data_IF_086167593049
#
_entry.id   IF_086167593049
#
_cell.length_a   1.000
_cell.length_b   1.000
_cell.length_c   1.000
_cell.angle_alpha   90.00
_cell.angle_beta   90.00
_cell.angle_gamma   90.00
#
_symmetry.space_group_name_H-M   'P 1'
#
loop_
_entity.id
_entity.type
_entity.pdbx_description
1 polymer ?
#
# COMPACT_ATOMS: atom_id res chain seq x y z
N UNK A 1 -1.56 -0.39 -31.80
CA UNK A 1 -1.07 0.76 -30.51
C UNK A 1 -2.50 1.22 -29.70
N UNK A 2 -1.47 1.59 -28.26
CA UNK A 2 -2.44 1.65 -27.31
C UNK A 2 -3.31 3.04 -27.24
N UNK A 3 -4.37 2.86 -27.69
CA UNK A 3 -5.43 4.09 -27.38
C UNK A 3 -6.08 4.80 -26.21
N UNK A 4 -4.27 5.29 -25.86
CA UNK A 4 -5.07 5.76 -24.13
C UNK A 4 -5.43 6.98 -23.87
N UNK A 5 -5.47 7.97 -25.05
CA UNK A 5 -6.00 9.21 -25.57
C UNK A 5 -7.72 9.28 -25.09
N UNK A 6 -7.90 8.52 -24.75
CA UNK A 6 -9.46 8.29 -24.34
C UNK A 6 -9.77 8.22 -22.55
N UNK A 7 -8.89 8.16 -21.86
CA UNK A 7 -8.98 8.14 -20.67
C UNK A 7 -8.74 8.73 -20.29
N UNK A 8 -8.78 10.27 -19.63
CA UNK A 8 -8.48 11.71 -19.28
C UNK A 8 -8.37 11.59 -17.17
N UNK A 9 -9.06 10.34 -17.13
CA UNK A 9 -9.34 10.27 -15.18
C UNK A 9 -8.80 9.36 -14.58
N UNK A 10 -7.53 8.74 -15.41
CA UNK A 10 -7.03 7.45 -14.64
C UNK A 10 -5.68 8.34 -13.47
N UNK A 11 -5.90 7.50 -12.12
CA UNK A 11 -4.74 7.55 -11.09
C UNK A 11 -4.28 6.10 -11.54
N UNK A 12 -4.71 5.70 -11.55
CA UNK A 12 -3.69 3.91 -11.32
C UNK A 12 -3.70 3.25 -12.85
N UNK A 13 -2.22 3.14 -13.27
CA UNK A 13 -1.96 2.21 -14.24
C UNK A 13 -1.17 1.14 -13.96
N UNK A 14 -2.32 -0.14 -14.44
CA UNK A 14 -1.48 -1.22 -14.33
C UNK A 14 -1.11 -1.90 -16.10
N UNK A 15 -0.10 -2.18 -15.91
CA UNK A 15 0.57 -2.74 -17.20
C UNK A 15 1.15 -4.51 -17.29
N UNK A 16 0.40 -5.11 -18.15
CA UNK A 16 1.33 -6.18 -18.20
C UNK A 16 1.55 -6.79 -19.35
N UNK A 17 3.34 -6.99 -19.76
CA UNK A 17 3.77 -7.15 -20.55
C UNK A 17 3.47 -9.00 -21.10
N UNK A 18 3.95 -8.88 -22.52
CA UNK A 18 4.09 -10.66 -23.10
C UNK A 18 4.80 -11.88 -22.15
N UNK A 19 5.60 -11.19 -21.27
CA UNK A 19 6.33 -12.14 -20.93
C UNK A 19 6.03 -13.15 -20.12
N UNK A 20 5.88 -14.31 -20.18
CA UNK A 20 6.02 -15.28 -19.49
C UNK A 20 6.93 -16.68 -18.62
N UNK A 21 8.13 -16.28 -19.19
CA UNK A 21 9.39 -16.95 -18.69
C UNK A 21 9.78 -16.54 -17.14
N UNK A 22 10.21 -16.97 -16.27
CA UNK A 22 10.57 -17.03 -15.29
C UNK A 22 11.90 -17.85 -14.97
N UNK A 23 12.96 -16.84 -14.10
CA UNK A 23 13.89 -17.70 -13.25
C UNK A 23 14.28 -18.47 -12.57
N UNK A 24 12.63 -18.07 -12.06
CA UNK A 24 12.73 -19.70 -10.29
C UNK A 24 11.74 -20.47 -11.30
N UNK A 25 11.31 -21.52 -10.26
CA UNK A 25 11.05 -22.94 -10.56
C UNK A 25 10.29 -23.41 -9.67
N UNK A 26 9.55 -22.37 -8.97
CA UNK A 26 8.74 -22.73 -7.24
C UNK A 26 7.88 -23.57 -7.47
N UNK A 27 7.65 -24.76 -6.70
CA UNK A 27 6.37 -25.79 -7.13
C UNK A 27 5.14 -25.20 -7.07
N UNK A 28 4.67 -24.18 -6.17
CA UNK A 28 3.57 -23.78 -5.91
C UNK A 28 3.08 -22.57 -7.04
N UNK A 29 4.07 -22.12 -7.41
CA UNK A 29 3.78 -20.90 -8.64
C UNK A 29 3.32 -21.18 -9.67
N UNK A 30 2.22 -20.86 -10.13
CA UNK A 30 1.39 -20.82 -11.47
C UNK A 30 2.11 -20.37 -12.62
N UNK A 31 3.06 -19.00 -12.57
CA UNK A 31 3.56 -18.53 -13.47
C UNK A 31 5.12 -18.99 -13.96
N UNK A 32 5.47 -20.38 -12.84
CA UNK A 32 7.05 -20.91 -12.99
C UNK A 32 7.72 -21.69 -14.64
N UNK A 33 6.34 -22.14 -14.98
CA UNK A 33 6.05 -22.93 -15.61
C UNK A 33 6.88 -22.78 -16.94
N UNK A 34 6.98 -21.90 -17.47
CA UNK A 34 8.04 -21.15 -18.70
C UNK A 34 9.16 -20.33 -18.47
N UNK A 35 10.49 -21.39 -18.42
CA UNK A 35 11.64 -21.37 -18.16
C UNK A 35 12.90 -20.75 -19.20
N UNK A 36 12.49 -20.13 -20.40
CA UNK A 36 12.86 -19.47 -21.97
C UNK A 36 11.86 -18.77 -22.53
N UNK A 37 12.39 -17.88 -22.70
CA UNK A 37 11.87 -16.86 -24.25
C UNK A 37 12.54 -16.54 -25.16
N UNK A 38 12.46 -16.56 -26.47
CA UNK A 38 13.01 -16.37 -27.56
C UNK A 38 13.35 -15.23 -27.79
N UNK A 39 14.48 -14.84 -28.59
CA UNK A 39 15.37 -13.66 -28.64
C UNK A 39 13.82 -12.43 -29.30
N UNK A 40 12.97 -13.36 -30.17
CA UNK A 40 11.68 -12.70 -30.88
C UNK A 40 10.53 -12.51 -29.88
N UNK A 41 10.33 -13.42 -28.84
CA UNK A 41 9.16 -12.80 -28.01
C UNK A 41 9.74 -12.09 -27.45
N UNK A 42 11.49 -11.74 -26.29
CA UNK A 42 11.81 -10.79 -25.71
C UNK A 42 11.67 -9.36 -26.41
N UNK A 43 12.34 -9.51 -27.96
CA UNK A 43 11.89 -7.89 -28.65
C UNK A 43 10.76 -7.65 -29.06
N UNK A 44 9.57 -8.35 -29.12
CA UNK A 44 8.19 -8.41 -29.23
C UNK A 44 7.37 -7.67 -27.78
N UNK A 45 8.26 -8.11 -26.42
CA UNK A 45 7.80 -7.21 -25.27
C UNK A 45 8.29 -6.26 -25.03
N UNK A 46 9.70 -5.94 -25.74
CA UNK A 46 10.66 -4.38 -25.65
C UNK A 46 9.41 -3.97 -26.22
N UNK A 47 9.05 -4.22 -27.36
CA UNK A 47 8.11 -2.80 -28.54
C UNK A 47 7.14 -3.16 -27.80
N UNK A 48 6.11 -4.04 -27.20
CA UNK A 48 4.55 -3.85 -26.57
C UNK A 48 4.88 -2.93 -25.17
N UNK A 49 6.02 -2.83 -24.45
CA UNK A 49 6.81 -1.67 -23.07
C UNK A 49 6.46 -0.67 -23.61
N UNK A 50 7.94 -0.47 -25.16
CA UNK A 50 8.01 1.04 -25.25
C UNK A 50 6.89 1.58 -25.87
N UNK A 51 5.91 0.97 -26.55
CA UNK A 51 4.90 1.39 -27.15
C UNK A 51 3.61 2.09 -26.30
N UNK A 52 3.49 0.96 -25.36
CA UNK A 52 3.09 1.41 -23.86
C UNK A 52 3.43 2.38 -22.95
N UNK A 53 4.35 2.49 -23.00
CA UNK A 53 5.51 3.66 -22.30
C UNK A 53 5.01 4.90 -23.04
N UNK A 54 5.23 5.06 -24.41
CA UNK A 54 5.28 6.30 -25.37
C UNK A 54 3.80 6.92 -25.61
N UNK A 55 2.92 5.57 -25.56
CA UNK A 55 1.34 6.24 -25.53
C UNK A 55 0.85 6.91 -24.36
N UNK A 56 1.42 6.75 -23.02
CA UNK A 56 1.07 7.00 -21.70
C UNK A 56 1.41 8.45 -21.88
N UNK A 57 3.04 8.61 -22.21
CA UNK A 57 4.07 9.70 -22.03
C UNK A 57 3.48 11.05 -23.32
N UNK A 58 2.59 10.51 -24.73
CA UNK A 58 1.73 11.47 -25.23
C UNK A 58 1.31 12.63 -24.80
N UNK A 59 0.52 11.53 -23.86
CA UNK A 59 -0.52 12.46 -23.19
C UNK A 59 -0.46 13.75 -22.77
N UNK A 60 -0.72 14.74 -22.79
CA UNK A 60 -0.74 16.01 -22.70
C UNK A 60 -1.06 16.48 -21.37
N UNK A 61 0.06 17.43 -20.59
CA UNK A 61 0.34 17.92 -19.22
C UNK A 61 -1.06 18.29 -18.85
N UNK A 62 -1.24 19.30 -19.75
CA UNK A 62 -3.11 19.98 -19.33
C UNK A 62 -4.16 19.05 -19.13
N UNK A 63 -3.97 17.97 -19.67
CA UNK A 63 -5.06 17.06 -19.61
C UNK A 63 -4.85 16.11 -18.26
N UNK A 64 -3.73 16.00 -17.55
CA UNK A 64 -3.78 14.50 -16.91
C UNK A 64 -3.58 14.60 -15.35
N UNK A 65 -3.80 14.32 -14.60
CA UNK A 65 -4.39 14.01 -12.99
C UNK A 65 -3.13 13.45 -12.85
N UNK A 66 -2.60 13.75 -11.49
CA UNK A 66 -0.90 12.76 -11.61
C UNK A 66 -1.56 11.32 -11.33
N UNK A 67 -0.37 10.82 -11.19
CA UNK A 67 -0.53 9.01 -11.69
C UNK A 67 0.71 8.05 -10.98
N UNK A 68 0.01 6.98 -11.19
CA UNK A 68 1.19 5.59 -11.06
C UNK A 68 1.24 4.79 -12.08
N UNK A 69 2.03 3.73 -11.66
CA UNK A 69 2.23 2.87 -12.98
C UNK A 69 2.68 1.78 -12.39
N UNK A 70 2.04 0.23 -12.15
CA UNK A 70 2.77 -0.46 -11.50
C UNK A 70 2.68 -1.83 -12.78
N UNK A 71 3.87 -2.55 -13.06
CA UNK A 71 3.86 -3.65 -13.89
C UNK A 71 3.99 -5.08 -13.00
N UNK A 72 3.15 -5.79 -13.76
CA UNK A 72 2.76 -6.89 -12.97
C UNK A 72 2.48 -8.38 -13.76
N UNK A 73 3.77 -8.53 -14.46
CA UNK A 73 3.89 -9.78 -14.94
C UNK A 73 3.89 -11.11 -14.66
N UNK A 74 3.92 -12.13 -15.59
CA UNK A 74 3.67 -13.33 -15.19
C UNK A 74 4.96 -13.61 -14.97
N UNK A 75 6.20 -13.45 -16.06
CA UNK A 75 7.39 -13.71 -15.61
C UNK A 75 7.97 -12.97 -14.90
N UNK A 76 9.36 -13.24 -14.80
CA UNK A 76 10.90 -12.21 -14.03
C UNK A 76 10.79 -10.62 -15.13
N UNK A 77 10.14 -9.82 -15.13
CA UNK A 77 10.34 -8.85 -15.58
C UNK A 77 11.54 -8.21 -15.61
N UNK A 78 12.29 -8.12 -14.22
CA UNK A 78 12.97 -6.59 -14.09
C UNK A 78 14.78 -7.27 -14.06
N UNK A 79 15.01 -9.06 -14.58
CA UNK A 79 15.84 -9.36 -15.16
C UNK A 79 16.16 -8.72 -16.57
N UNK A 80 15.47 -7.54 -16.98
CA UNK A 80 15.22 -7.57 -18.38
C UNK A 80 15.91 -5.76 -18.09
N UNK A 81 16.77 -5.24 -18.71
CA UNK A 81 17.62 -3.50 -18.87
C UNK A 81 16.35 -3.26 -19.47
N UNK A 82 15.10 -3.44 -20.41
CA UNK A 82 14.51 -2.75 -20.98
C UNK A 82 13.40 -2.06 -20.13
N UNK A 83 12.91 -2.79 -18.93
CA UNK A 83 12.38 -2.58 -17.98
C UNK A 83 12.61 -1.70 -16.88
N UNK A 84 13.81 -1.96 -16.89
CA UNK A 84 14.48 -0.60 -16.26
C UNK A 84 14.63 0.90 -16.72
N UNK A 85 15.10 0.79 -17.57
CA UNK A 85 14.85 2.20 -18.85
C UNK A 85 13.66 2.61 -19.35
N UNK A 86 12.62 1.66 -19.20
CA UNK A 86 11.04 1.89 -19.56
C UNK A 86 10.23 2.79 -18.21
N UNK A 87 11.07 2.14 -17.03
CA UNK A 87 10.51 2.82 -15.56
C UNK A 87 11.08 4.03 -15.48
N UNK A 88 12.24 4.49 -16.09
CA UNK A 88 13.39 5.49 -15.92
C UNK A 88 12.22 6.89 -16.60
N UNK A 89 12.45 6.07 -17.45
CA UNK A 89 11.40 7.43 -18.30
C UNK A 89 9.92 7.56 -18.33
N UNK A 90 9.39 6.83 -17.51
CA UNK A 90 8.31 6.95 -16.82
C UNK A 90 8.23 8.07 -15.35
N UNK A 91 9.02 7.70 -14.84
CA UNK A 91 9.30 8.55 -13.30
C UNK A 91 10.11 9.88 -13.64
N UNK A 92 10.61 9.96 -14.89
CA UNK A 92 10.72 11.36 -15.17
C UNK A 92 9.87 12.76 -15.46
N UNK A 93 8.49 11.89 -15.62
CA UNK A 93 7.41 12.49 -15.73
C UNK A 93 6.93 13.26 -15.03
N UNK A 94 6.18 14.34 -14.56
CA UNK A 94 5.96 15.64 -13.57
C UNK A 94 4.61 15.15 -13.48
N UNK A 95 3.84 14.02 -13.58
CA UNK A 95 2.37 13.41 -13.58
C UNK A 95 2.50 12.12 -13.16
N UNK A 96 3.86 11.37 -13.42
CA UNK A 96 3.82 10.08 -12.71
C UNK A 96 4.40 10.26 -11.29
N UNK A 97 3.76 10.30 -9.98
CA UNK A 97 4.19 10.41 -9.29
C UNK A 97 4.91 9.05 -8.34
N UNK A 98 4.67 7.97 -8.97
CA UNK A 98 5.38 6.39 -8.85
C UNK A 98 5.46 5.53 -9.92
N UNK A 99 6.12 4.83 -9.91
CA UNK A 99 6.57 3.79 -10.97
C UNK A 99 6.78 2.59 -10.01
N UNK A 100 6.47 1.30 -10.91
CA UNK A 100 6.86 0.07 -10.13
C UNK A 100 6.67 -1.20 -10.84
N UNK A 101 7.06 -2.42 -10.27
CA UNK A 101 7.11 -3.85 -10.81
C UNK A 101 6.67 -4.91 -9.59
N UNK A 102 6.26 -5.99 -9.72
CA UNK A 102 6.30 -7.07 -9.24
C UNK A 102 7.63 -7.84 -9.56
N UNK A 103 8.14 -8.43 -8.66
CA UNK A 103 9.34 -9.26 -8.86
C UNK A 103 9.52 -10.02 -7.82
N UNK A 104 10.57 -11.31 -8.25
CA UNK A 104 11.15 -12.46 -6.99
C UNK A 104 12.76 -11.66 -6.65
N UNK A 105 13.26 -10.39 -7.11
CA UNK A 105 14.18 -9.61 -6.92
C UNK A 105 15.46 -10.16 -6.74
N UNK A 106 15.47 -11.41 -7.75
CA UNK A 106 17.00 -12.30 -8.96
C UNK A 106 17.54 -11.62 -9.19
N UNK A 107 17.88 -10.40 -9.65
CA UNK A 107 18.64 -9.99 -10.51
C UNK A 107 19.62 -9.75 -9.23
N UNK A 108 21.09 -8.76 -10.25
CA UNK A 108 21.99 -7.93 -9.65
C UNK A 108 21.40 -6.34 -9.08
N UNK A 109 20.98 -5.96 -8.21
CA UNK A 109 20.29 -4.94 -7.72
C UNK A 109 21.10 -3.60 -8.13
N UNK A 110 22.69 -3.81 -8.00
CA UNK A 110 23.96 -2.88 -8.38
C UNK A 110 23.95 -2.37 -9.91
N UNK A 111 23.69 -3.14 -10.53
CA UNK A 111 23.70 -3.08 -12.26
C UNK A 111 22.56 -2.45 -12.45
N UNK A 112 21.00 -3.07 -11.45
CA UNK A 112 19.89 -2.46 -12.60
C UNK A 112 19.62 -1.00 -11.78
N UNK A 113 20.05 -0.75 -10.89
CA UNK A 113 19.78 0.87 -10.07
C UNK A 113 20.67 1.84 -10.43
N UNK A 114 21.74 1.32 -11.27
CA UNK A 114 22.49 1.82 -12.13
C UNK A 114 22.31 2.44 -13.58
N UNK A 115 21.45 1.28 -14.03
CA UNK A 115 20.84 1.13 -15.18
C UNK A 115 19.77 2.08 -15.20
N UNK A 116 18.80 2.54 -14.12
CA UNK A 116 18.19 3.14 -13.93
C UNK A 116 18.35 4.20 -13.33
N UNK A 117 18.99 4.80 -12.77
CA UNK A 117 20.00 6.01 -12.82
C UNK A 117 20.14 6.79 -14.06
N UNK A 118 21.41 6.00 -14.29
CA UNK A 118 22.11 6.46 -15.67
C UNK A 118 21.00 7.06 -16.39
N UNK A 119 19.32 6.29 -16.57
CA UNK A 119 18.02 6.59 -17.68
C UNK A 119 17.65 7.72 -17.23
N UNK A 120 18.20 8.51 -16.22
CA UNK A 120 17.77 9.89 -15.46
C UNK A 120 16.56 8.98 -14.69
N UNK A 121 16.60 8.24 -14.30
CA UNK A 121 15.14 7.60 -12.92
C UNK A 121 15.23 8.10 -11.89
N UNK A 122 14.53 8.41 -11.16
CA UNK A 122 14.00 8.84 -9.57
C UNK A 122 13.96 8.07 -8.58
N UNK A 123 14.47 7.78 -8.30
CA UNK A 123 14.73 6.80 -7.29
C UNK A 123 13.79 6.73 -5.93
N UNK A 124 13.49 8.33 -5.52
CA UNK A 124 12.34 8.41 -4.96
C UNK A 124 10.74 7.66 -5.10
N UNK A 125 10.66 7.79 -6.84
CA UNK A 125 9.28 7.12 -7.28
C UNK A 125 9.44 5.81 -7.83
N UNK A 126 10.55 5.44 -7.76
CA UNK A 126 10.54 3.68 -8.52
C UNK A 126 10.01 2.89 -6.48
N UNK A 127 8.97 2.09 -6.99
CA UNK A 127 8.70 1.33 -6.01
C UNK A 127 8.23 -0.02 -6.29
N UNK A 128 9.18 -0.80 -5.31
CA UNK A 128 9.17 -2.98 -5.75
C UNK A 128 8.09 -3.42 -5.16
N UNK A 129 7.54 -4.21 -5.57
CA UNK A 129 6.59 -5.44 -4.85
C UNK A 129 7.87 -6.73 -4.76
N UNK A 130 8.22 -6.91 -3.84
CA UNK A 130 9.31 -7.83 -3.28
C UNK A 130 8.69 -9.34 -3.12
N UNK A 131 8.63 -10.16 -3.97
CA UNK A 131 8.16 -11.70 -3.50
C UNK A 131 9.35 -12.52 -3.05
N UNK A 132 9.43 -13.25 -2.04
CA UNK A 132 10.24 -14.38 -1.34
C UNK A 132 9.81 -15.34 -1.61
N UNK A 133 10.85 -16.27 -2.07
CA UNK A 133 10.61 -17.74 -2.66
C UNK A 133 11.18 -18.59 -1.80
N UNK A 134 11.19 -19.59 -0.72
CA UNK A 134 12.19 -20.33 0.29
C UNK A 134 12.59 -21.81 -0.39
N UNK A 135 12.06 -21.83 -1.63
CA UNK A 135 12.33 -23.29 -2.14
C UNK A 135 13.72 -22.69 -2.95
N UNK A 136 13.74 -21.43 -3.34
CA UNK A 136 14.57 -21.12 -4.65
C UNK A 136 15.98 -20.21 -3.76
N UNK A 137 15.54 -19.62 -2.69
CA UNK A 137 16.57 -18.51 -2.38
C UNK A 137 16.32 -18.42 -0.69
N UNK A 138 17.50 -18.30 0.21
CA UNK A 138 17.51 -18.30 1.21
C UNK A 138 17.04 -16.84 1.89
N UNK A 139 16.60 -16.55 3.63
CA UNK A 139 16.29 -15.49 4.12
C UNK A 139 16.95 -14.53 4.12
N UNK A 140 18.63 -14.99 4.19
CA UNK A 140 19.96 -14.47 4.42
C UNK A 140 19.95 -13.62 2.84
N UNK A 141 20.12 -14.26 1.37
CA UNK A 141 20.53 -13.38 0.89
C UNK A 141 19.03 -12.64 0.08
N UNK A 142 17.90 -13.09 0.09
CA UNK A 142 16.71 -11.90 -0.06
C UNK A 142 16.83 -10.70 0.66
N UNK A 143 17.15 -11.06 2.36
CA UNK A 143 17.73 -9.61 3.05
C UNK A 143 18.46 -8.64 2.71
N UNK A 144 19.76 -9.55 2.37
CA UNK A 144 20.43 -8.84 1.34
C UNK A 144 20.35 -7.69 0.05
N UNK A 145 19.59 -8.23 -0.78
CA UNK A 145 19.13 -7.89 -1.65
C UNK A 145 17.93 -6.57 -1.37
N UNK A 146 17.17 -6.74 -0.51
CA UNK A 146 16.50 -5.92 -0.04
C UNK A 146 17.13 -4.62 1.06
N UNK A 147 18.30 -4.94 1.77
CA UNK A 147 19.25 -3.72 1.81
C UNK A 147 19.48 -3.03 1.03
N UNK A 148 20.23 -3.73 -0.36
CA UNK A 148 20.60 -3.07 -1.49
C UNK A 148 19.45 -1.86 -1.77
N UNK A 149 18.45 -2.03 -2.25
CA UNK A 149 17.02 -1.52 -2.07
C UNK A 149 17.46 -0.20 -1.40
N UNK A 150 17.35 -0.36 -0.26
CA UNK A 150 17.06 0.44 0.91
C UNK A 150 18.31 1.18 0.69
N UNK A 151 19.68 0.79 0.12
CA UNK A 151 20.74 1.70 -0.10
C UNK A 151 20.69 2.86 -1.43
N UNK A 152 19.60 2.70 -2.08
CA UNK A 152 19.71 3.56 -3.66
C UNK A 152 18.25 4.30 -2.81
N UNK A 153 17.73 4.63 -1.95
CA UNK A 153 16.09 5.31 -1.53
C UNK A 153 15.57 4.67 -2.20
N UNK A 154 15.32 3.29 -2.46
CA UNK A 154 14.23 2.88 -3.45
C UNK A 154 13.04 2.24 -2.76
N UNK A 155 11.91 2.40 -2.98
CA UNK A 155 10.72 1.95 -1.74
C UNK A 155 10.54 0.96 -2.02
N UNK A 156 10.02 -0.41 -1.46
CA UNK A 156 9.75 -1.68 -1.23
C UNK A 156 8.71 -2.43 -0.61
N UNK A 157 7.95 -2.99 -0.98
CA UNK A 157 7.28 -3.75 0.21
C UNK A 157 7.74 -5.51 0.05
N UNK A 158 8.03 -5.98 0.93
CA UNK A 158 8.41 -7.77 0.94
C UNK A 158 7.45 -8.71 0.89
N UNK A 159 7.38 -9.66 0.74
CA UNK A 159 6.20 -10.68 1.13
C UNK A 159 6.26 -12.44 0.43
N UNK A 160 5.49 -13.29 0.69
CA UNK A 160 5.64 -14.24 0.27
C UNK A 160 4.26 -15.27 0.14
N UNK A 161 4.10 -16.00 -0.78
CA UNK A 161 3.20 -16.64 -0.76
C UNK A 161 2.55 -17.35 0.51
N UNK A 162 1.62 -17.44 1.09
CA UNK A 162 1.19 -18.43 2.51
C UNK A 162 1.27 -19.58 2.18
N UNK A 163 1.73 -20.26 1.94
CA UNK A 163 2.42 -21.67 2.24
C UNK A 163 2.65 -21.84 3.49
N UNK A 164 2.06 -22.85 4.33
CA UNK A 164 1.85 -23.35 5.49
C UNK A 164 3.19 -24.09 6.22
N UNK A 165 3.88 -24.87 4.87
CA UNK A 165 4.85 -25.25 5.40
C UNK A 165 6.02 -24.73 5.11
N UNK A 166 5.90 -23.04 4.75
CA UNK A 166 6.84 -21.97 4.50
C UNK A 166 7.32 -21.02 5.87
N UNK A 167 5.71 -21.04 6.32
CA UNK A 167 5.72 -20.71 7.73
C UNK A 167 7.66 -20.47 8.24
N UNK A 168 8.15 -21.33 8.89
CA UNK A 168 9.33 -20.83 9.63
C UNK A 168 10.32 -20.11 8.70
N UNK A 169 10.65 -20.40 7.55
CA UNK A 169 11.38 -19.81 6.87
C UNK A 169 11.04 -18.49 6.44
N UNK A 170 9.73 -17.89 6.27
CA UNK A 170 8.80 -16.71 5.84
C UNK A 170 9.15 -15.72 7.41
N UNK A 171 9.47 -16.50 8.75
CA UNK A 171 10.00 -15.86 9.94
C UNK A 171 10.93 -14.97 9.85
N UNK A 172 11.37 -16.32 9.56
CA UNK A 172 13.28 -15.84 9.48
C UNK A 172 13.54 -14.89 8.43
N UNK A 173 13.03 -14.79 7.24
CA UNK A 173 12.84 -13.47 6.84
C UNK A 173 12.15 -12.21 7.30
N UNK A 174 11.49 -12.22 7.88
CA UNK A 174 10.71 -10.92 8.47
C UNK A 174 11.54 -10.72 9.63
N UNK A 175 12.09 -11.57 10.39
CA UNK A 175 13.34 -11.04 11.66
C UNK A 175 14.38 -10.42 10.85
N UNK A 176 15.02 -10.57 9.56
CA UNK A 176 16.03 -10.14 9.23
C UNK A 176 16.02 -8.73 8.55
N UNK A 177 14.53 -8.69 8.33
CA UNK A 177 14.31 -6.69 7.33
C UNK A 177 13.58 -6.22 8.56
N UNK A 178 14.18 -4.49 8.08
CA UNK A 178 13.48 -3.19 9.21
C UNK A 178 11.99 -3.94 9.82
N UNK A 179 11.68 -3.42 10.85
CA UNK A 179 10.47 -2.93 11.04
C UNK A 179 9.70 -2.13 9.99
N UNK A 180 10.10 -1.15 9.80
CA UNK A 180 9.52 -0.04 9.12
C UNK A 180 9.16 -0.87 7.32
N UNK A 181 9.97 -2.07 6.83
CA UNK A 181 9.43 -2.46 5.76
C UNK A 181 7.55 -3.38 6.00
N UNK A 182 7.25 -3.06 5.54
CA UNK A 182 6.20 -3.55 5.11
C UNK A 182 5.82 -5.17 4.81
N UNK A 183 5.59 -6.10 5.39
CA UNK A 183 5.45 -7.60 4.79
C UNK A 183 4.37 -8.00 4.66
N UNK A 184 3.84 -8.48 3.50
CA UNK A 184 2.58 -9.34 3.14
C UNK A 184 2.86 -10.65 3.02
N UNK A 185 1.70 -11.14 3.21
CA UNK A 185 1.38 -12.54 3.18
C UNK A 185 0.00 -12.58 1.98
N UNK A 186 0.43 -13.38 0.41
CA UNK A 186 -0.15 -13.37 -0.29
C UNK A 186 -1.35 -14.63 0.39
N UNK A 187 -2.60 -14.90 0.16
CA UNK A 187 -3.06 -15.71 -0.04
C UNK A 187 -2.72 -17.39 -0.88
N UNK A 188 -2.45 -18.27 -0.50
CA UNK A 188 -2.05 -19.62 -1.14
C UNK A 188 -3.41 -19.91 -1.98
N UNK A 189 -3.20 -19.69 -3.35
CA UNK A 189 -4.29 -20.00 -4.57
C UNK A 189 -4.12 -21.50 -4.33
N UNK A 190 -5.01 -22.07 -4.75
CA UNK A 190 -4.78 -23.90 -5.10
C UNK A 190 -5.12 -24.52 -3.89
N UNK A 191 -5.20 -23.39 -2.79
CA UNK A 191 -4.78 -24.69 -1.53
C UNK A 191 -6.23 -25.11 -1.04
N UNK A 192 -6.63 -26.78 -0.72
CA UNK A 192 -7.54 -27.28 -1.27
C UNK A 192 -8.68 -27.42 0.10
N UNK A 193 -7.86 -26.57 1.45
CA UNK A 193 -8.79 -26.46 2.19
C UNK A 193 -8.66 -24.88 2.67
N UNK A 194 -9.36 -24.84 3.92
CA UNK A 194 -9.32 -23.41 4.50
C UNK A 194 -7.62 -23.72 5.26
N UNK A 195 -7.27 -22.29 5.78
CA UNK A 195 -6.24 -21.98 6.35
C UNK A 195 -6.68 -23.11 8.19
N UNK A 196 -5.75 -23.56 8.80
CA UNK A 196 -6.29 -23.65 10.26
C UNK A 196 -5.82 -22.58 10.88
N UNK A 197 -6.60 -22.78 12.39
CA UNK A 197 -6.63 -21.65 13.24
C UNK A 197 -4.99 -21.15 13.71
N UNK A 198 -4.09 -22.28 13.99
CA UNK A 198 -2.77 -22.27 14.06
C UNK A 198 -2.30 -21.28 12.36
N UNK A 199 -2.48 -21.50 11.30
CA UNK A 199 -1.54 -20.97 10.47
C UNK A 199 -2.61 -19.71 10.14
N UNK A 200 -3.48 -19.45 10.51
CA UNK A 200 -3.76 -17.90 10.10
C UNK A 200 -3.36 -17.03 11.58
N UNK A 201 -3.27 -17.35 12.31
CA UNK A 201 -2.35 -17.05 13.54
C UNK A 201 -1.17 -17.15 13.54
N UNK A 202 -0.52 -17.65 12.84
CA UNK A 202 0.81 -17.77 12.57
C UNK A 202 1.21 -17.02 11.18
N UNK A 203 0.23 -16.47 10.58
CA UNK A 203 0.47 -15.69 9.15
C UNK A 203 -0.12 -13.80 10.04
N UNK A 204 -0.77 -13.81 10.52
CA UNK A 204 -1.07 -12.46 11.01
C UNK A 204 -0.48 -11.80 11.87
N UNK A 205 -0.03 -12.57 12.80
CA UNK A 205 1.60 -12.52 13.63
C UNK A 205 2.40 -11.59 12.53
N UNK A 206 2.57 -11.88 11.10
CA UNK A 206 3.70 -11.75 10.14
C UNK A 206 3.28 -10.71 9.53
N UNK A 207 2.09 -10.92 8.75
CA UNK A 207 1.55 -9.73 8.17
C UNK A 207 -0.06 -9.51 8.83
N UNK A 208 0.10 -7.79 9.39
CA UNK A 208 -1.24 -7.54 10.23
C UNK A 208 -2.22 -7.46 9.33
N UNK A 209 -2.27 -7.34 7.99
CA UNK A 209 -3.35 -7.60 7.38
C UNK A 209 -3.92 -8.89 6.47
N UNK A 210 -3.00 -9.76 6.53
CA UNK A 210 -3.47 -10.92 6.33
C UNK A 210 -5.05 -11.55 6.26
N UNK A 211 -5.52 -11.34 7.38
CA UNK A 211 -7.13 -11.30 7.24
C UNK A 211 -8.09 -10.84 6.25
N UNK A 212 -7.29 -9.73 5.48
CA UNK A 212 -7.94 -8.85 4.43
C UNK A 212 -8.02 -9.79 3.47
N UNK A 213 -7.22 -10.80 3.16
CA UNK A 213 -6.25 -11.87 2.05
C UNK A 213 -7.71 -13.29 2.04
N UNK A 214 -7.94 -13.12 3.17
CA UNK A 214 -9.36 -14.37 3.77
C UNK A 214 -10.92 -13.40 3.28
N UNK A 215 -10.70 -12.59 3.35
CA UNK A 215 -12.15 -11.84 3.21
C UNK A 215 -12.80 -11.94 1.93
N UNK A 216 -14.14 -11.93 1.50
CA UNK A 216 -15.05 -12.00 0.78
C UNK A 216 -15.25 -10.48 0.16
N UNK A 217 -14.26 -9.32 -0.50
CA UNK A 217 -14.49 -8.66 -1.34
C UNK A 217 -16.01 -8.28 -2.31
N UNK A 218 -16.32 -8.09 -1.66
CA UNK A 218 -17.96 -8.11 -2.67
C UNK A 218 -17.37 -7.16 -3.87
N UNK A 219 -17.63 -7.15 -5.17
CA UNK A 219 -17.21 -6.69 -6.29
C UNK A 219 -17.93 -5.26 -6.46
N UNK A 220 -17.26 -4.48 -6.50
CA UNK A 220 -18.13 -2.91 -7.03
C UNK A 220 -17.41 -2.57 -7.78
N UNK A 221 -17.85 -1.92 -9.48
CA UNK A 221 -17.37 -1.75 -10.49
C UNK A 221 -17.58 0.07 -10.17
N UNK A 222 -17.75 0.84 -9.44
CA UNK A 222 -18.27 2.18 -9.38
C UNK A 222 -16.68 2.53 -8.16
N UNK A 223 -16.28 1.64 -8.03
CA UNK A 223 -14.71 1.56 -7.52
C UNK A 223 -13.76 1.72 -8.29
N UNK A 224 -13.77 1.25 -9.21
CA UNK A 224 -12.78 0.61 -10.08
C UNK A 224 -12.92 1.84 -11.34
N UNK A 225 -13.34 3.42 -11.31
CA UNK A 225 -13.42 3.82 -11.92
C UNK A 225 -11.98 4.85 -12.66
N UNK A 226 -11.15 4.91 -11.74
CA UNK A 226 -10.12 5.76 -11.67
C UNK A 226 -9.00 4.86 -11.84
N UNK A 227 -8.64 3.47 -12.76
CA UNK A 227 -7.87 2.34 -12.62
C UNK A 227 -8.23 1.89 -14.21
N UNK A 228 -7.00 1.78 -14.81
CA UNK A 228 -6.57 0.98 -16.03
C UNK A 228 -5.61 -0.35 -16.14
N UNK A 229 -6.05 -1.61 -16.36
CA UNK A 229 -5.51 -2.73 -16.99
C UNK A 229 -5.22 -2.31 -18.08
N UNK A 230 -3.63 -2.28 -18.37
CA UNK A 230 -3.40 -2.65 -19.59
C UNK A 230 -2.63 -3.86 -20.35
N UNK A 231 -2.82 -4.86 -20.93
CA UNK A 231 -2.42 -6.39 -21.72
C UNK A 231 -1.60 -5.54 -22.70
N UNK A 232 -0.66 -6.60 -23.26
CA UNK A 232 0.72 -6.79 -24.10
C UNK A 232 -0.21 -6.57 -25.89
N UNK A 233 -1.29 -6.94 -25.24
CA UNK A 233 -2.56 -7.21 -26.66
C UNK A 233 -3.01 -5.80 -26.97
N UNK A 234 -2.55 -5.02 -26.19
CA UNK A 234 -3.11 -3.43 -26.48
C UNK A 234 -5.36 -3.47 -25.58
N UNK A 235 -5.05 -4.82 -25.20
CA UNK A 235 -6.56 -4.47 -24.37
C UNK A 235 -6.70 -4.03 -23.20
N UNK A 236 -7.17 -3.59 -22.89
CA UNK A 236 -7.57 -2.33 -21.42
C UNK A 236 -8.89 -2.64 -21.03
N UNK A 237 -8.44 -2.90 -19.20
CA UNK A 237 -10.03 -3.42 -18.74
C UNK A 237 -9.93 -2.91 -17.35
N UNK A 238 -10.63 -2.64 -16.46
CA UNK A 238 -10.91 -1.95 -15.51
C UNK A 238 -10.14 -2.68 -14.30
N UNK A 239 -9.33 -4.27 -14.38
CA UNK A 239 -8.53 -4.73 -13.18
C UNK A 239 -7.98 -5.85 -13.53
N UNK A 240 -7.36 -6.77 -13.09
CA UNK A 240 -6.68 -7.83 -13.82
C UNK A 240 -7.67 -9.01 -13.97
N UNK A 241 -8.82 -8.99 -13.00
CA UNK A 241 -9.99 -9.99 -13.69
C UNK A 241 -11.81 -9.79 -14.00
N UNK A 242 -11.31 -8.18 -14.18
CA UNK A 242 -12.38 -7.84 -15.06
C UNK A 242 -12.67 -8.60 -16.28
N UNK A 243 -13.91 -9.01 -16.67
CA UNK A 243 -13.81 -9.26 -18.33
C UNK A 243 -14.39 -8.48 -19.16
N UNK A 244 -15.19 -7.46 -18.78
CA UNK A 244 -15.62 -6.45 -20.15
C UNK A 244 -14.69 -5.45 -20.31
N UNK A 245 -14.16 -5.22 -21.47
CA UNK A 245 -13.06 -3.76 -21.57
C UNK A 245 -13.65 -2.83 -21.39
N UNK A 246 -12.66 -1.84 -20.75
CA UNK A 246 -13.04 -0.52 -20.19
C UNK A 246 -13.66 0.81 -21.22
N UNK A 247 -13.61 0.38 -22.66
CA UNK A 247 -14.47 0.81 -23.62
C UNK A 247 -16.11 0.83 -23.56
N UNK A 248 -16.44 -0.31 -22.77
CA UNK A 248 -17.78 -0.93 -22.70
C UNK A 248 -18.16 -0.75 -21.54
N UNK A 249 -18.10 1.09 -21.79
CA UNK A 249 -19.04 1.30 -19.89
C UNK A 249 -20.11 1.46 -19.63
N UNK A 250 -20.91 0.72 -20.34
CA UNK A 250 -22.24 0.04 -19.84
C UNK A 250 -22.19 -1.67 -19.47
N UNK A 251 -21.17 -2.22 -19.64
CA UNK A 251 -21.40 -3.20 -19.20
C UNK A 251 -21.01 -3.28 -17.80
N UNK A 252 -21.59 -4.10 -16.51
CA UNK A 252 -21.56 -4.43 -15.20
C UNK A 252 -19.82 -5.05 -14.72
N UNK A 253 -19.31 -5.30 -13.94
CA UNK A 253 -18.64 -6.06 -13.50
C UNK A 253 -18.87 -8.05 -13.12
N UNK A 254 -18.89 -8.56 -14.26
CA UNK A 254 -19.18 -9.81 -13.95
C UNK A 254 -18.65 -10.81 -12.76
N UNK A 255 -17.79 -9.99 -12.22
CA UNK A 255 -16.90 -10.63 -11.24
C UNK A 255 -18.19 -10.86 -9.83
N UNK A 256 -18.09 -11.62 -8.99
CA UNK A 256 -19.40 -11.59 -7.75
C UNK A 256 -18.16 -10.54 -6.53
N UNK A 257 -17.24 -10.83 -6.62
CA UNK A 257 -15.86 -10.68 -5.93
C UNK A 257 -14.76 -10.19 -6.09
N UNK A 258 -13.44 -9.25 -5.75
CA UNK A 258 -12.53 -9.22 -5.68
C UNK A 258 -11.81 -10.29 -4.82
N UNK A 259 -10.78 -11.21 -5.39
CA UNK A 259 -10.29 -12.47 -4.87
C UNK A 259 -8.87 -12.36 -4.51
N UNK A 260 -8.02 -10.90 -4.86
CA UNK A 260 -6.91 -11.11 -5.02
C UNK A 260 -6.22 -9.86 -4.71
N UNK A 261 -5.16 -9.13 -3.82
CA UNK A 261 -4.82 -8.05 -3.58
C UNK A 261 -5.08 -6.69 -4.87
N UNK A 262 -4.34 -7.13 -5.84
CA UNK A 262 -4.81 -6.40 -7.09
C UNK A 262 -6.22 -5.98 -7.58
N UNK A 263 -7.22 -6.33 -7.12
CA UNK A 263 -8.83 -6.35 -7.31
C UNK A 263 -8.93 -5.79 -6.43
N UNK A 264 -8.95 -6.27 -4.97
CA UNK A 264 -9.42 -5.52 -4.03
C UNK A 264 -8.94 -3.93 -3.52
N UNK A 265 -7.85 -3.84 -3.54
CA UNK A 265 -6.80 -2.79 -2.85
C UNK A 265 -7.89 -1.63 -3.86
N UNK A 266 -9.05 -1.81 -5.01
CA UNK A 266 -9.26 -1.26 -5.72
C UNK A 266 -11.10 -0.52 -5.08
N UNK A 267 -11.21 -1.35 -4.04
CA UNK A 267 -12.50 -1.46 -3.13
C UNK A 267 -12.63 -0.32 -2.18
N UNK A 268 -11.20 0.70 -2.12
CA UNK A 268 -11.64 1.68 -0.97
C UNK A 268 -11.85 1.31 0.26
N UNK A 269 -11.38 0.16 0.68
CA UNK A 269 -11.50 -0.34 2.10
C UNK A 269 -10.85 0.65 3.27
N UNK A 270 -11.69 0.73 4.32
CA UNK A 270 -11.28 1.59 5.58
C UNK A 270 -9.68 1.47 5.98
N UNK A 271 -9.50 -0.23 5.65
CA UNK A 271 -8.09 -0.62 6.49
C UNK A 271 -7.05 -0.68 5.37
N UNK A 272 -6.80 -0.16 4.47
CA UNK A 272 -6.12 0.15 3.13
C UNK A 272 -5.89 1.86 3.27
N UNK A 273 -6.04 2.38 4.28
CA UNK A 273 -6.04 3.95 4.35
C UNK A 273 -4.60 4.66 4.26
N UNK A 274 -3.63 3.76 4.52
CA UNK A 274 -2.31 4.36 4.95
C UNK A 274 -1.41 3.87 3.34
N UNK A 275 -2.33 2.76 2.73
CA UNK A 275 -2.05 2.60 1.09
C UNK A 275 -1.72 3.33 0.25
N UNK A 276 -2.72 4.84 0.60
CA UNK A 276 -3.79 5.38 -0.38
C UNK A 276 -1.67 6.29 -0.48
N UNK A 277 -1.79 7.43 -1.73
CA UNK A 277 -2.98 7.16 -2.86
C UNK A 277 -2.62 6.26 -3.55
N UNK A 278 -1.64 5.33 -3.75
CA UNK A 278 -1.31 4.11 -4.49
C UNK A 278 -1.24 2.94 -3.99
N UNK A 279 -2.62 2.27 -3.39
CA UNK A 279 -2.40 1.49 -3.04
C UNK A 279 -1.88 -0.03 -3.63
N UNK A 280 -1.94 0.01 -5.22
CA UNK A 280 -1.41 -1.33 -6.50
C UNK A 280 0.29 -1.22 -5.63
N UNK A 281 1.09 -0.56 -5.01
CA UNK A 281 2.30 -0.84 -4.29
C UNK A 281 2.22 -1.79 -3.51
N UNK A 282 1.43 -1.59 -2.54
CA UNK A 282 1.14 -2.41 -1.01
C UNK A 282 2.46 -2.02 -0.39
N UNK A 283 2.64 -0.34 -0.30
CA UNK A 283 3.29 -0.14 0.41
C UNK A 283 2.44 1.10 1.46
N UNK A 284 2.25 0.89 2.25
CA UNK A 284 1.64 1.60 3.48
C UNK A 284 2.34 2.66 4.35
N UNK A 285 2.27 4.18 3.95
CA UNK A 285 2.07 5.09 4.48
C UNK A 285 1.78 5.43 6.04
N UNK A 286 2.75 5.59 6.83
CA UNK A 286 2.06 5.51 8.51
C UNK A 286 2.84 6.97 8.92
N UNK A 287 1.57 8.24 8.90
CA UNK A 287 2.05 9.54 9.65
C UNK A 287 3.44 9.26 10.95
N UNK A 288 3.94 10.00 11.19
CA UNK A 288 4.63 10.26 12.64
C UNK A 288 3.83 10.11 14.46
N UNK A 289 2.52 10.94 13.55
CA UNK A 289 1.41 10.91 14.65
C UNK A 289 0.05 11.21 14.31
N UNK A 290 -0.70 10.48 14.86
CA UNK A 290 -2.35 10.07 14.76
C UNK A 290 -2.87 10.74 15.79
N UNK A 291 -4.02 11.53 15.55
CA UNK A 291 -4.72 12.40 16.20
C UNK A 291 -6.55 11.56 16.21
N UNK A 292 -7.07 10.90 16.99
CA UNK A 292 -8.67 10.30 16.98
C UNK A 292 -9.32 10.75 17.93
N UNK A 293 -10.47 11.11 17.48
CA UNK A 293 -12.06 11.57 18.22
C UNK A 293 -11.99 10.12 18.71
N UNK A 294 -12.42 10.32 20.00
CA UNK A 294 -13.20 8.97 20.73
C UNK A 294 -14.74 8.39 20.05
N UNK A 295 -15.22 9.51 19.50
CA UNK A 295 -16.36 9.54 19.45
C UNK A 295 -16.85 9.51 17.71
N UNK A 296 -17.35 8.71 17.08
CA UNK A 296 -17.00 8.16 15.71
C UNK A 296 -16.30 7.13 15.30
N UNK A 297 -15.20 7.79 15.69
CA UNK A 297 -14.03 6.91 15.23
C UNK A 297 -13.35 5.24 16.18
N UNK A 298 -13.61 6.25 17.40
CA UNK A 298 -12.81 4.56 18.16
C UNK A 298 -14.43 4.18 18.97
N UNK A 299 -15.01 4.66 19.23
CA UNK A 299 -16.33 3.83 19.34
C UNK A 299 -17.56 4.83 18.67
N UNK A 300 -18.12 3.86 18.04
CA UNK A 300 -18.83 4.05 17.34
C UNK A 300 -20.38 3.50 17.60
N UNK A 301 -21.42 4.30 16.75
CA UNK A 301 -22.90 3.76 17.68
C UNK A 301 -23.24 2.11 17.07
N UNK A 302 -22.84 2.09 16.07
CA UNK A 302 -22.69 0.49 15.86
C UNK A 302 -21.94 -0.72 17.34
N UNK A 303 -21.29 -0.15 17.88
CA UNK A 303 -20.88 -1.21 18.97
C UNK A 303 -21.17 -0.93 20.22
N UNK A 304 -22.30 -0.17 20.58
CA UNK A 304 -22.90 0.18 21.67
C UNK A 304 -22.68 0.96 22.50
N UNK A 305 -21.58 1.94 22.09
CA UNK A 305 -20.81 3.02 22.83
C UNK A 305 -19.59 2.32 23.63
N UNK A 306 -19.36 0.74 23.02
CA UNK A 306 -17.92 0.72 23.79
C UNK A 306 -16.83 0.10 22.95
N UNK A 307 -15.41 0.16 23.36
CA UNK A 307 -14.38 -0.20 22.36
C UNK A 307 -14.50 -1.36 22.06
N UNK A 308 -14.61 -2.23 20.68
CA UNK A 308 -14.48 -3.77 20.40
C UNK A 308 -13.36 -4.01 20.33
N UNK A 309 -13.02 -5.48 20.49
CA UNK A 309 -12.01 -5.85 20.17
C UNK A 309 -10.80 -6.08 19.07
N UNK A 310 -11.83 -5.41 18.14
CA UNK A 310 -11.32 -5.36 16.63
C UNK A 310 -10.67 -3.84 16.46
N UNK A 311 -11.15 -2.84 17.42
CA UNK A 311 -10.81 -1.61 17.42
C UNK A 311 -9.49 -1.34 17.77
N UNK A 312 -9.10 -2.27 19.38
CA UNK A 312 -7.91 -2.15 20.13
C UNK A 312 -7.36 -3.19 19.64
N UNK A 313 -7.42 -3.95 18.87
CA UNK A 313 -6.39 -4.64 17.57
C UNK A 313 -6.00 -3.71 16.62
N UNK A 314 -6.60 -2.96 15.99
CA UNK A 314 -6.30 -2.13 15.01
C UNK A 314 -5.60 -0.69 15.79
N UNK A 315 -6.10 -0.66 16.79
CA UNK A 315 -5.26 0.98 17.30
C UNK A 315 -3.61 0.41 17.46
N UNK A 316 -3.74 -1.22 18.16
CA UNK A 316 -2.05 -1.56 18.72
C UNK A 316 -1.39 -1.83 17.63
N UNK A 317 -1.85 -2.16 16.67
CA UNK A 317 -1.19 -2.41 14.65
C UNK A 317 -0.76 -1.13 14.59
N UNK A 318 -1.84 0.60 15.06
CA UNK A 318 -1.46 1.48 14.47
C UNK A 318 -0.36 2.04 15.39
N UNK A 319 -0.59 2.14 17.20
CA UNK A 319 0.53 2.41 17.70
C UNK A 319 2.03 2.00 17.59
N UNK A 320 2.15 0.68 16.42
CA UNK A 320 3.19 0.05 16.72
C UNK A 320 4.01 1.01 15.22
N UNK A 321 3.80 1.53 14.30
CA UNK A 321 3.82 2.85 13.70
C UNK A 321 3.87 4.25 13.81
N UNK A 322 3.20 4.77 14.62
CA UNK A 322 2.74 5.75 14.64
C UNK A 322 2.17 6.25 16.23
N UNK A 323 2.49 7.64 16.67
CA UNK A 323 2.40 7.93 18.37
C UNK A 323 0.93 8.02 18.47
N UNK A 324 0.12 7.80 18.33
CA UNK A 324 -1.28 7.82 19.09
C UNK A 324 -1.70 9.39 19.82
N UNK A 325 -2.91 10.25 19.45
CA UNK A 325 -3.12 11.19 20.58
C UNK A 325 -4.75 11.25 20.42
N UNK A 326 -5.11 11.36 21.76
CA UNK A 326 -6.95 11.77 21.97
C UNK A 326 -7.06 13.19 20.82
N UNK A 327 -7.77 12.94 20.23
CA UNK A 327 -8.91 14.43 20.38
C UNK A 327 -10.16 14.68 20.52
N UNK A 328 -10.47 15.06 21.47
CA UNK A 328 -11.80 14.95 22.05
C UNK A 328 -12.56 16.11 22.77
N UNK A 329 -13.79 16.29 22.85
CA UNK A 329 -14.80 17.03 23.47
C UNK A 329 -14.28 16.70 25.29
N UNK A 330 -14.26 15.51 25.62
CA UNK A 330 -14.77 14.90 26.69
C UNK A 330 -13.04 15.41 27.55
N UNK A 331 -13.47 16.11 29.11
CA UNK A 331 -12.18 15.71 30.06
C UNK A 331 -11.30 14.73 29.83
N UNK A 332 -10.40 14.66 30.30
CA UNK A 332 -8.78 13.71 30.37
C UNK A 332 -10.02 12.27 30.99
N UNK A 333 -10.39 12.30 32.38
CA UNK A 333 -10.89 11.53 33.04
C UNK A 333 -11.93 10.60 32.99
N UNK A 334 -12.79 11.58 31.77
CA UNK A 334 -13.71 10.67 30.83
C UNK A 334 -13.16 9.92 29.41
N UNK A 335 -12.19 10.25 29.11
CA UNK A 335 -11.89 9.80 27.96
C UNK A 335 -11.36 8.81 28.06
N UNK A 336 -10.31 8.42 29.07
CA UNK A 336 -9.91 7.85 29.68
C UNK A 336 -10.36 6.75 29.97
N UNK A 337 -11.87 6.59 30.72
CA UNK A 337 -12.90 5.63 31.20
C UNK A 337 -13.50 5.27 29.90
N UNK A 338 -13.90 6.09 28.86
CA UNK A 338 -14.46 5.74 27.60
C UNK A 338 -13.59 4.92 27.00
N UNK A 339 -12.29 4.93 26.76
CA UNK A 339 -11.00 4.32 26.18
C UNK A 339 -10.99 3.00 26.38
N UNK A 340 -11.55 3.15 27.70
CA UNK A 340 -10.63 1.84 29.20
C UNK A 340 -9.28 1.19 28.45
N UNK A 341 -9.09 -0.21 28.06
CA UNK A 341 -7.77 -0.68 27.41
C UNK A 341 -6.87 -0.20 26.43
N UNK A 342 -8.09 0.51 25.66
CA UNK A 342 -7.46 1.47 24.46
C UNK A 342 -6.56 2.69 24.93
N UNK A 343 -7.40 2.97 26.28
CA UNK A 343 -6.18 4.78 26.45
C UNK A 343 -4.68 4.02 26.61
N UNK A 344 -4.45 2.99 27.09
CA UNK A 344 -2.83 2.40 27.52
C UNK A 344 -1.94 3.02 25.80
N UNK A 345 -2.91 2.47 24.49
CA UNK A 345 -1.76 2.90 23.09
C UNK A 345 -2.00 4.41 23.05
N UNK A 346 -2.38 5.65 23.92
CA UNK A 346 -2.34 6.84 23.72
C UNK A 346 -1.57 7.73 24.09
N UNK A 347 -0.52 8.83 23.44
CA UNK A 347 0.83 9.30 24.60
C UNK A 347 -0.06 10.50 24.94
N UNK A 348 -1.27 11.06 24.77
CA UNK A 348 -2.21 11.68 25.45
C UNK A 348 -2.46 12.24 24.53
N UNK A 349 -3.16 13.50 24.21
CA UNK A 349 -4.28 14.25 23.30
C UNK A 349 -4.66 15.61 23.42
N UNK A 350 -6.10 16.14 22.81
CA UNK A 350 -6.42 17.29 23.54
C UNK A 350 -7.73 16.82 23.93
N UNK A 351 -7.87 17.04 25.05
CA UNK A 351 -9.45 17.07 25.69
C UNK A 351 -10.24 18.59 26.35
N UNK A 352 -11.67 18.33 26.96
CA UNK A 352 -11.92 19.15 26.79
C UNK A 352 -12.28 20.29 26.03
N UNK A 353 -12.96 20.20 24.80
CA UNK A 353 -12.54 21.17 23.71
C UNK A 353 -11.24 21.81 22.93
N UNK A 354 -9.79 21.40 23.83
CA UNK A 354 -9.17 22.37 23.54
C UNK A 354 -8.39 22.59 24.73
N UNK A 355 -9.59 23.14 25.67
CA UNK A 355 -8.84 23.50 26.89
C UNK A 355 -7.54 22.72 27.75
N UNK A 356 -7.28 21.46 27.46
CA UNK A 356 -6.10 20.96 27.98
C UNK A 356 -5.28 19.92 27.29
N UNK A 357 -3.88 20.19 27.22
CA UNK A 357 -3.49 19.29 26.05
C UNK A 357 -2.44 18.00 27.67
N UNK A 358 -2.20 17.12 27.10
CA UNK A 358 -1.60 16.32 27.63
C UNK A 358 -0.62 15.39 26.87
N UNK A 359 0.49 15.13 27.16
CA UNK A 359 1.42 14.62 26.60
C UNK A 359 1.75 13.67 27.58
N UNK A 360 2.50 12.47 27.67
CA UNK A 360 3.30 11.79 28.21
C UNK A 360 4.67 11.92 28.51
N UNK A 361 4.78 12.15 29.68
CA UNK A 361 6.47 12.97 30.25
C UNK A 361 6.46 14.33 30.12
N UNK A 362 5.24 15.18 29.69
CA UNK A 362 5.59 16.45 29.89
C UNK A 362 4.57 17.06 30.94
N UNK A 363 4.96 18.30 31.22
CA UNK A 363 3.53 18.73 32.55
C UNK A 363 2.63 19.11 31.36
N UNK A 364 0.80 18.82 31.86
CA UNK A 364 -0.01 19.51 31.81
C UNK A 364 -0.05 20.91 30.82
N UNK A 365 -0.45 21.16 30.07
CA UNK A 365 -1.09 22.08 29.54
C UNK A 365 -2.05 22.69 28.91
N UNK A 366 -2.76 24.01 29.58
CA UNK A 366 -4.54 24.70 30.04
C UNK A 366 -4.12 25.93 29.30
N UNK A 367 -5.13 25.66 28.19
CA UNK A 367 -5.03 27.20 27.27
C UNK A 367 -6.73 27.89 27.78
N UNK A 368 -6.69 28.81 28.34
CA UNK A 368 -8.09 29.64 27.96
C UNK A 368 -8.50 29.62 27.08
N UNK A 369 -9.92 29.38 26.96
CA UNK A 369 -11.22 29.66 25.81
C UNK A 369 -11.15 30.82 25.43
N UNK A 370 -10.21 31.40 24.49
CA UNK A 370 -10.77 32.63 23.93
C UNK A 370 -12.07 32.28 22.85
N UNK A 371 -12.54 31.43 22.62
CA UNK A 371 -13.52 31.60 21.47
C UNK A 371 -14.07 30.05 21.39
N UNK A 372 -15.41 29.79 21.13
CA UNK A 372 -16.24 28.32 21.31
C UNK A 372 -15.72 27.09 20.33
N UNK A 373 -14.88 27.43 19.64
CA UNK A 373 -14.14 26.74 18.52
C UNK A 373 -12.73 26.41 17.88
N UNK A 374 -11.97 27.32 19.03
CA UNK A 374 -10.69 27.63 18.39
C UNK A 374 -9.79 26.53 19.50
N UNK A 375 -10.13 25.43 20.01
CA UNK A 375 -9.07 24.93 20.95
C UNK A 375 -8.50 23.88 20.03
N UNK A 376 -9.46 22.70 19.61
CA UNK A 376 -8.42 21.45 19.08
C UNK A 376 -7.53 21.46 18.40
N UNK A 377 -7.59 22.52 17.23
CA UNK A 377 -6.35 23.03 16.43
C UNK A 377 -5.05 23.28 16.96
N UNK A 378 -5.07 24.19 17.80
CA UNK A 378 -4.39 24.77 18.90
C UNK A 378 -3.60 24.03 19.52
N UNK A 379 -4.71 22.98 20.39
CA UNK A 379 -4.11 21.93 21.09
C UNK A 379 -3.13 20.75 20.29
N UNK A 380 -3.80 20.47 18.88
CA UNK A 380 -2.78 19.53 17.99
C UNK A 380 -1.57 20.61 17.72
N UNK A 381 -1.52 21.61 17.15
CA UNK A 381 -0.43 22.52 16.59
C UNK A 381 0.32 22.27 18.11
N UNK A 382 0.32 22.67 19.22
CA UNK A 382 1.14 22.22 20.30
C UNK A 382 2.03 21.34 20.21
N UNK A 383 1.04 19.95 20.62
CA UNK A 383 1.53 19.04 20.72
C UNK A 383 2.22 18.95 19.48
N UNK A 384 2.16 19.35 18.34
CA UNK A 384 3.11 18.51 17.00
C UNK A 384 4.49 19.60 17.17
N UNK A 385 4.00 21.09 17.77
CA UNK A 385 5.21 21.56 18.09
C UNK A 385 6.12 21.14 19.54
N UNK A 386 5.80 20.60 20.21
CA UNK A 386 6.33 20.00 21.59
C UNK A 386 7.17 19.06 21.62
N UNK A 387 6.68 17.78 20.11
CA UNK A 387 7.33 16.54 19.90
C UNK A 387 8.02 16.55 18.28
N UNK A 388 8.14 18.31 17.90
CA UNK A 388 8.84 18.45 16.54
C UNK A 388 7.99 17.43 15.50
N UNK A 389 6.89 17.36 15.42
CA UNK A 389 5.41 17.01 14.38
C UNK A 389 5.73 18.13 13.40
N UNK A 390 6.46 18.26 11.82
CA UNK A 390 5.54 18.90 10.62
C UNK A 390 4.44 18.26 10.77
N UNK A 391 3.49 19.40 9.98
CA UNK A 391 2.12 19.05 9.62
C UNK A 391 2.05 18.56 8.50
N UNK A 392 3.05 18.08 7.17
CA UNK A 392 2.39 17.00 6.04
C UNK A 392 3.09 15.51 7.10
N UNK A 393 3.49 15.37 8.90
CA UNK A 393 3.84 13.97 9.21
C UNK A 393 2.50 13.23 9.86
N UNK A 394 1.52 14.28 10.16
CA UNK A 394 0.42 13.71 10.83
C UNK A 394 -0.53 13.37 10.40
N UNK A 395 -1.57 12.69 11.29
CA UNK A 395 -2.97 12.65 10.88
C UNK A 395 -4.36 12.45 11.84
N UNK A 396 -4.79 13.49 11.18
CA UNK A 396 -6.61 13.29 12.25
C UNK A 396 -7.61 13.15 11.44
N UNK A 397 -8.24 12.14 12.84
CA UNK A 397 -9.27 11.42 12.41
C UNK A 397 -10.29 11.88 13.67
N UNK A 398 -11.56 12.97 13.07
CA UNK A 398 -12.70 13.01 13.97
C UNK A 398 -14.19 13.60 13.20
N UNK A 399 -14.99 13.77 13.86
CA UNK A 399 -16.71 14.15 13.34
C UNK A 399 -16.58 15.26 13.19
N UNK A 400 -16.07 16.20 13.39
CA UNK A 400 -16.47 17.30 13.17
C UNK A 400 -16.19 18.09 11.38
N UNK A 401 -16.64 18.80 11.19
CA UNK A 401 -16.34 19.27 9.79
C UNK A 401 -15.02 20.74 9.57
N UNK A 402 -14.43 20.69 10.70
CA UNK A 402 -13.10 21.14 10.73
C UNK A 402 -12.24 20.08 10.44
N UNK A 403 -12.42 18.88 10.49
CA UNK A 403 -11.47 17.13 10.81
C UNK A 403 -11.17 17.26 9.05
N UNK A 404 -11.68 18.10 8.42
CA UNK A 404 -11.77 18.13 6.62
C UNK A 404 -10.47 19.10 6.21
N UNK A 405 -10.15 19.98 7.60
CA UNK A 405 -8.49 20.78 6.97
C UNK A 405 -7.36 20.07 7.82
N UNK A 406 -6.99 18.28 7.83
CA UNK A 406 -6.20 18.18 8.49
C UNK A 406 -6.60 16.65 8.28
N UNK A 407 -7.04 16.39 7.40
CA UNK A 407 -6.88 14.88 6.32
C UNK A 407 -5.85 15.27 5.60
N UNK A 408 -4.58 14.33 6.06
CA UNK A 408 -3.03 14.23 5.17
C UNK A 408 -3.10 13.29 4.20
N UNK A 409 -3.66 13.18 3.35
CA UNK A 409 -3.79 12.21 2.00
C UNK A 409 -4.55 11.42 2.26
#
# INVERSE_FOLDING_TARGET
MYNLELYNNIRQWYYRGSLKSCNYSCSYCPFSKYKRCSAAELKKDEENLTNFVSALLKKTAADMKKCAVQIVPYGEALIHKYYWIALACLSKSPFIEAVGAQTNLSFDIDEMADIYINNGGIARKLKLWCSFHPQIVTAEQFALQCRKLSGYGIEYCAGAAGVPLNIGYIRQLRKKLPGSIYFFINKLDGLKRNYTADEKKAFIEIDEYFELELRHHKANINRCTDILFVEADSSIRRCNICKPLAADNNRPCIRKECSCYLSYCNQSLPELFFFNPYPSFRIPHYPEAVFLDIDGIIINRNSGNTVTDKTVQWLKRLSAHSRLYFITSLPYSHAMKKAGKAGKLFSGGVFANGEMCKIQNKPDKVFPLTSVLAGKKEGIDYICSQMGYNTGEIAVFGNSAQAAEYIIY
#
